data_IF_024012493976
#
_entry.id   IF_024012493976
#
_cell.length_a   1.000
_cell.length_b   1.000
_cell.length_c   1.000
_cell.angle_alpha   90.00
_cell.angle_beta   90.00
_cell.angle_gamma   90.00
#
_symmetry.space_group_name_H-M   'P 1'
#
loop_
_entity.id
_entity.type
_entity.pdbx_description
1 polymer ?
#
# COMPACT_ATOMS: atom_id res chain seq x y z
N UNK A 1 6.71 -2.30 21.53
CA UNK A 1 7.69 -1.17 20.91
C UNK A 1 7.73 -1.69 20.32
N UNK A 2 6.98 -0.70 19.18
CA UNK A 2 7.36 -0.84 17.86
C UNK A 2 8.89 -0.18 17.74
N UNK A 3 9.79 -0.58 17.12
CA UNK A 3 11.06 -0.02 16.97
C UNK A 3 11.16 1.00 15.86
N UNK A 4 11.23 2.75 15.94
CA UNK A 4 11.46 3.23 15.47
C UNK A 4 13.20 3.53 14.76
N UNK A 5 13.51 2.81 14.17
CA UNK A 5 14.96 3.27 14.17
C UNK A 5 15.40 4.38 14.20
N UNK A 6 16.48 4.06 15.21
CA UNK A 6 17.03 5.53 16.24
C UNK A 6 17.99 6.73 15.76
N UNK A 7 17.98 6.02 14.44
CA UNK A 7 18.64 6.59 13.17
C UNK A 7 18.08 7.80 12.42
N UNK A 8 17.25 8.78 12.86
CA UNK A 8 16.29 9.88 12.31
C UNK A 8 15.95 10.48 11.34
N UNK A 9 15.70 9.01 10.38
CA UNK A 9 15.53 9.42 8.87
C UNK A 9 14.08 8.44 8.42
N UNK A 10 13.73 7.69 9.35
CA UNK A 10 12.57 6.90 8.93
C UNK A 10 10.95 7.50 9.84
N UNK A 11 10.30 8.17 8.46
CA UNK A 11 8.78 8.15 8.78
C UNK A 11 7.99 7.22 9.17
N UNK A 12 8.30 6.82 10.38
CA UNK A 12 7.47 5.55 11.15
C UNK A 12 6.08 6.08 10.85
N UNK A 13 5.12 4.67 9.95
CA UNK A 13 4.23 3.96 9.95
C UNK A 13 3.57 3.31 10.89
N UNK A 14 2.45 3.66 10.89
CA UNK A 14 0.98 2.82 11.70
C UNK A 14 -0.17 2.34 10.50
N UNK A 15 -0.66 1.08 11.27
CA UNK A 15 -1.67 0.74 10.78
C UNK A 15 -2.49 -0.33 11.14
N UNK A 16 -3.93 -0.73 10.90
CA UNK A 16 -4.38 -1.72 10.97
C UNK A 16 -4.69 -2.83 9.98
N UNK A 17 -5.06 -3.66 10.56
CA UNK A 17 -5.64 -4.96 9.28
C UNK A 17 -6.70 -5.62 10.11
N UNK A 18 -7.20 -5.58 9.42
CA UNK A 18 -9.01 -6.52 9.21
C UNK A 18 -8.45 -8.17 8.95
N UNK A 19 -8.32 -9.37 9.25
CA UNK A 19 -8.13 -10.56 9.17
C UNK A 19 -9.35 -11.49 8.68
N UNK A 20 -9.84 -12.14 8.01
CA UNK A 20 -10.41 -12.82 8.08
C UNK A 20 -9.79 -14.12 8.49
N UNK A 21 -11.23 -14.44 9.87
CA UNK A 21 -10.61 -15.20 10.78
C UNK A 21 -10.69 -17.03 10.52
N UNK A 22 -11.19 -17.34 9.58
CA UNK A 22 -10.88 -18.93 8.71
C UNK A 22 -9.83 -18.88 7.42
N UNK A 23 -9.63 -17.85 6.80
CA UNK A 23 -8.76 -17.94 6.01
C UNK A 23 -7.08 -17.21 5.92
N UNK A 24 -7.09 -16.83 6.94
CA UNK A 24 -6.23 -15.69 7.47
C UNK A 24 -5.58 -14.52 6.49
N UNK A 25 -6.86 -14.04 6.02
CA UNK A 25 -6.14 -13.25 4.79
C UNK A 25 -6.34 -11.92 4.95
N UNK A 26 -6.07 -10.70 4.72
CA UNK A 26 -6.41 -8.93 5.14
C UNK A 26 -7.68 -9.09 4.21
N UNK A 27 -8.85 -8.14 4.70
CA UNK A 27 -10.05 -8.27 4.11
C UNK A 27 -9.93 -6.29 3.99
N UNK A 28 -8.86 -5.68 5.18
CA UNK A 28 -8.94 -4.31 4.84
C UNK A 28 -7.54 -4.28 5.30
N UNK A 29 -6.34 -2.66 4.82
CA UNK A 29 -5.74 -2.93 5.24
C UNK A 29 -6.05 -1.16 5.51
N UNK A 30 -5.42 -0.38 6.57
CA UNK A 30 -5.51 0.82 6.79
C UNK A 30 -4.37 1.51 7.48
N UNK A 31 -3.28 2.37 7.08
CA UNK A 31 -2.09 2.73 7.26
C UNK A 31 -2.21 4.34 7.34
N UNK A 32 -1.45 4.93 8.09
CA UNK A 32 -1.50 6.45 8.45
C UNK A 32 0.11 6.44 8.78
N UNK A 33 0.50 7.78 9.14
CA UNK A 33 1.88 8.77 9.88
C UNK A 33 1.55 7.72 11.46
N UNK A 34 2.80 7.42 11.37
CA UNK A 34 2.60 7.08 13.23
C UNK A 34 3.42 8.20 14.33
N UNK A 35 4.31 8.73 13.33
CA UNK A 35 4.75 9.93 13.95
C UNK A 35 4.27 11.16 13.26
N UNK A 36 3.77 11.97 13.35
CA UNK A 36 3.80 13.50 12.83
C UNK A 36 4.89 14.24 12.37
N UNK A 37 5.00 14.98 11.23
CA UNK A 37 6.09 15.46 10.65
C UNK A 37 6.52 16.32 11.46
N UNK A 38 7.87 16.54 11.76
CA UNK A 38 8.41 17.85 12.61
C UNK A 38 8.46 18.92 12.07
N UNK A 39 7.68 20.14 13.65
CA UNK A 39 7.24 21.05 13.06
C UNK A 39 8.28 22.23 12.70
N UNK A 40 9.47 22.33 13.04
CA UNK A 40 11.02 22.89 11.93
C UNK A 40 10.45 22.44 10.67
N UNK A 41 10.47 21.07 10.11
CA UNK A 41 10.19 21.40 8.75
C UNK A 41 8.69 21.93 8.39
N UNK A 42 7.99 21.76 9.00
CA UNK A 42 6.64 22.34 8.59
C UNK A 42 6.78 23.65 8.58
N UNK A 43 7.35 24.65 9.53
CA UNK A 43 7.99 26.02 8.92
C UNK A 43 8.54 26.53 8.01
N UNK A 44 9.81 25.84 8.15
CA UNK A 44 10.70 26.11 6.80
C UNK A 44 10.40 25.95 5.59
N UNK A 45 9.75 24.87 5.47
CA UNK A 45 9.17 24.24 3.82
C UNK A 45 8.07 24.99 3.91
N UNK A 46 7.24 25.41 4.79
CA UNK A 46 5.89 26.34 4.98
C UNK A 46 4.99 24.84 4.29
N UNK A 47 5.36 23.99 4.74
CA UNK A 47 4.31 22.38 4.30
C UNK A 47 3.51 22.29 6.08
N UNK A 48 2.22 21.58 5.16
CA UNK A 48 1.36 21.42 6.48
C UNK A 48 0.40 20.25 5.64
N UNK A 49 1.42 18.98 5.66
CA UNK A 49 0.55 17.92 5.55
C UNK A 49 -0.12 16.84 6.46
N UNK A 50 -1.71 16.79 5.86
CA UNK A 50 -2.61 16.02 6.59
C UNK A 50 -2.95 14.91 5.36
N UNK A 51 -3.50 13.86 6.40
CA UNK A 51 -3.95 12.72 6.10
C UNK A 51 -3.48 11.77 5.17
N UNK A 52 -1.70 11.93 5.46
CA UNK A 52 -1.27 10.88 4.83
C UNK A 52 -1.08 9.23 5.56
N UNK A 53 -1.69 8.35 4.34
CA UNK A 53 -2.26 7.32 4.87
C UNK A 53 -3.54 6.90 3.76
N UNK A 54 -3.05 5.33 3.96
CA UNK A 54 -3.70 4.58 2.60
C UNK A 54 -4.28 3.40 2.86
N UNK A 55 -5.44 3.37 2.66
CA UNK A 55 -6.87 2.23 2.42
C UNK A 55 -7.09 1.09 1.43
N UNK A 56 -6.85 0.16 1.74
CA UNK A 56 -6.57 -0.82 0.81
C UNK A 56 -7.38 -2.35 0.94
N UNK A 57 -8.27 -2.28 0.43
CA UNK A 57 -10.16 -3.85 0.49
C UNK A 57 -9.40 -4.61 -0.19
N UNK A 58 -9.91 -6.03 0.01
CA UNK A 58 -9.48 -7.03 -0.66
C UNK A 58 -10.84 -7.49 -0.63
N UNK A 59 -11.03 -8.36 -1.75
CA UNK A 59 -12.15 -9.56 -1.77
C UNK A 59 -11.94 -10.89 -2.32
N UNK A 60 -12.04 -11.69 -1.94
CA UNK A 60 -12.55 -13.11 -2.51
C UNK A 60 -12.53 -13.42 -3.66
N UNK A 61 -11.83 -13.91 -4.46
CA UNK A 61 -12.32 -14.55 -6.02
C UNK A 61 -12.45 -15.74 -6.30
N UNK A 62 -11.39 -16.56 -5.46
CA UNK A 62 -11.34 -18.13 -5.32
C UNK A 62 -11.24 -18.55 -3.89
N UNK A 63 -11.00 -20.19 -3.84
CA UNK A 63 -10.54 -20.68 -2.55
C UNK A 63 -8.83 -20.18 -2.70
N UNK A 64 -8.39 -19.24 -1.84
CA UNK A 64 -7.60 -19.32 -0.85
C UNK A 64 -7.17 -17.52 -1.86
N UNK A 65 -7.82 -17.07 -3.12
CA UNK A 65 -7.57 -16.26 -3.84
C UNK A 65 -8.50 -15.07 -3.02
N UNK A 66 -7.72 -14.02 -2.79
CA UNK A 66 -7.75 -12.76 -2.23
C UNK A 66 -7.22 -11.93 -3.40
N UNK A 67 -7.84 -11.04 -3.92
CA UNK A 67 -7.04 -9.35 -4.59
C UNK A 67 -7.34 -8.11 -3.79
N UNK A 68 -6.61 -6.93 -4.28
CA UNK A 68 -7.31 -5.76 -3.62
C UNK A 68 -8.07 -5.24 -4.71
N UNK A 69 -9.34 -4.84 -4.49
CA UNK A 69 -10.26 -4.38 -5.27
C UNK A 69 -10.86 -3.02 -5.33
N UNK A 70 -9.83 -2.19 -4.31
CA UNK A 70 -10.03 -0.82 -4.05
C UNK A 70 -9.04 -0.58 -3.31
N UNK A 71 -8.43 0.58 -4.09
CA UNK A 71 -6.87 1.31 -3.10
C UNK A 71 -7.50 2.74 -3.31
N UNK A 72 -6.90 3.55 -1.78
CA UNK A 72 -8.04 5.06 -1.66
C UNK A 72 -6.96 5.13 -0.85
N UNK A 73 -6.51 6.72 -1.19
CA UNK A 73 -5.69 7.62 -0.25
C UNK A 73 -5.71 9.08 -0.14
N UNK A 74 -5.48 9.91 0.38
CA UNK A 74 -5.99 11.26 0.89
C UNK A 74 -4.44 11.69 1.03
N UNK A 75 -3.71 12.77 0.64
CA UNK A 75 -2.52 13.07 0.49
C UNK A 75 -2.58 14.62 0.22
N UNK A 76 -2.39 15.50 1.35
CA UNK A 76 -2.30 16.99 1.25
C UNK A 76 -1.16 17.12 0.77
N UNK A 77 -0.77 18.20 -0.55
CA UNK A 77 0.56 18.60 -0.83
C UNK A 77 0.11 20.12 -0.45
N UNK A 78 1.54 20.85 0.00
CA UNK A 78 2.04 21.93 0.05
C UNK A 78 3.31 22.35 -0.10
N UNK A 79 3.68 22.42 -1.08
CA UNK A 79 5.22 22.77 -1.22
C UNK A 79 5.05 23.90 -1.35
N UNK A 80 7.17 24.48 -1.57
CA UNK A 80 7.79 25.95 -1.24
C UNK A 80 7.05 26.74 -1.99
N UNK A 81 6.64 28.09 -1.79
CA UNK A 81 6.22 29.12 -2.90
C UNK A 81 4.94 28.70 -3.38
N UNK A 82 3.62 28.62 -2.47
CA UNK A 82 2.20 29.02 -2.98
C UNK A 82 1.43 27.56 -3.64
N UNK A 83 2.21 26.12 -3.52
CA UNK A 83 1.50 25.25 -4.50
C UNK A 83 0.83 24.60 -3.50
N UNK A 84 -0.50 24.68 -3.29
CA UNK A 84 -1.12 24.07 -2.64
C UNK A 84 -2.08 23.32 -3.09
N UNK A 85 -1.87 21.82 -2.69
CA UNK A 85 -3.46 20.72 -3.44
C UNK A 85 -3.31 19.92 -2.68
N UNK A 86 -4.84 19.38 -2.60
CA UNK A 86 -5.33 18.08 -2.06
C UNK A 86 -5.34 17.34 -2.92
N UNK A 87 -4.15 15.85 -2.98
CA UNK A 87 -4.68 14.96 -3.94
C UNK A 87 -5.66 13.70 -3.46
N UNK A 88 -6.52 13.33 -4.07
CA UNK A 88 -7.56 12.30 -3.36
C UNK A 88 -6.92 11.36 -5.10
N UNK A 89 -6.71 10.19 -3.83
CA UNK A 89 -6.54 9.15 -5.24
C UNK A 89 -7.80 8.14 -4.56
N UNK A 90 -8.76 7.34 -5.78
CA UNK A 90 -9.49 6.36 -5.73
C UNK A 90 -9.49 5.48 -7.02
N UNK A 91 -8.61 3.92 -6.70
CA UNK A 91 -8.83 3.34 -7.79
C UNK A 91 -10.06 2.05 -7.28
N UNK A 92 -10.07 1.79 -8.53
CA UNK A 92 -11.32 0.86 -8.49
C UNK A 92 -11.05 -0.50 -9.52
N UNK A 93 -10.19 -1.60 -8.45
CA UNK A 93 -9.86 -2.61 -9.61
C UNK A 93 -11.40 -3.70 -10.53
N UNK A 94 -11.39 -3.07 -11.25
CA UNK A 94 -12.77 -4.04 -11.71
C UNK A 94 -12.32 -5.14 -12.97
N UNK A 95 -13.16 -5.74 -13.35
CA UNK A 95 -12.85 -6.85 -14.65
C UNK A 95 -11.83 -7.74 -14.32
N UNK A 96 -11.41 -8.85 -13.09
CA UNK A 96 -10.59 -9.20 -13.26
C UNK A 96 -11.02 -10.38 -14.01
N UNK A 97 -9.61 -11.10 -14.57
CA UNK A 97 -9.87 -12.23 -15.16
C UNK A 97 -8.70 -13.74 -14.54
N UNK A 98 -9.11 -14.55 -14.38
CA UNK A 98 -8.53 -15.60 -14.37
C UNK A 98 -7.74 -16.19 -15.52
N UNK A 99 -6.10 -15.50 -15.86
CA UNK A 99 -5.94 -16.42 -17.38
C UNK A 99 -5.48 -17.88 -16.95
N UNK A 100 -5.97 -18.60 -17.26
CA UNK A 100 -5.67 -20.53 -17.70
C UNK A 100 -4.48 -20.64 -18.41
N UNK A 101 -3.34 -21.17 -17.76
CA UNK A 101 -2.01 -21.27 -18.51
C UNK A 101 -1.75 -22.40 -18.08
N UNK A 102 -2.10 -23.35 -18.92
CA UNK A 102 -0.99 -24.76 -19.38
C UNK A 102 0.36 -24.94 -19.23
N UNK A 103 1.29 -24.86 -18.92
CA UNK A 103 2.67 -25.06 -19.19
C UNK A 103 3.22 -26.17 -19.23
N UNK A 104 3.65 -26.90 -20.59
CA UNK A 104 4.19 -28.72 -20.42
C UNK A 104 5.65 -28.11 -20.87
N UNK A 105 6.40 -28.37 -19.72
CA UNK A 105 8.24 -28.74 -19.59
C UNK A 105 8.48 -30.18 -19.68
N UNK A 106 8.77 -30.01 -21.56
CA UNK A 106 9.80 -31.15 -22.14
C UNK A 106 11.33 -31.39 -21.88
N UNK A 107 11.52 -32.35 -20.95
CA UNK A 107 13.33 -31.98 -21.19
C UNK A 107 13.83 -33.10 -22.09
N UNK A 108 14.30 -32.27 -23.09
CA UNK A 108 15.42 -33.10 -24.38
C UNK A 108 16.42 -33.93 -23.74
N UNK A 109 16.40 -35.16 -24.01
CA UNK A 109 17.50 -35.98 -23.89
C UNK A 109 18.91 -35.62 -24.09
N UNK A 110 20.13 -34.80 -23.36
CA UNK A 110 21.30 -34.68 -24.19
C UNK A 110 21.43 -35.39 -25.27
N UNK A 111 21.61 -34.91 -26.12
CA UNK A 111 22.51 -35.51 -27.47
C UNK A 111 23.90 -35.88 -27.03
N UNK A 112 24.56 -36.72 -26.73
CA UNK A 112 25.78 -37.34 -26.60
C UNK A 112 26.70 -36.87 -27.97
N UNK A 113 27.75 -36.61 -28.89
CA UNK A 113 28.70 -36.10 -29.67
C UNK A 113 28.83 -37.54 -30.07
#
# INVERSE_FOLDING_TARGET
MFDCDDDGESSCWAGEALIDPKEYQPVLVTSWLAKGIPMAVQVLLGTNIKHLGFKVAYQKFDEGMWFPVTYGGEFYVRGLFFYKRTIALSVVNSGFRKSDVTSVVSFGLPVLP
#
